data_IF_602547574255
#
_entry.id   IF_602547574255
#
_cell.length_a   1.000
_cell.length_b   1.000
_cell.length_c   1.000
_cell.angle_alpha   90.00
_cell.angle_beta   90.00
_cell.angle_gamma   90.00
#
_symmetry.space_group_name_H-M   'P 1'
#
loop_
_entity.id
_entity.type
_entity.pdbx_description
1 polymer ?
#
# COMPACT_ATOMS: atom_id res chain seq x y z
N UNK A 1 -11.73 3.47 -23.00
CA UNK A 1 -10.75 2.93 -21.94
C UNK A 1 -10.00 3.80 -22.53
N UNK A 2 -9.27 4.12 -20.82
CA UNK A 2 -7.85 5.18 -20.91
C UNK A 2 -6.88 3.86 -21.19
N UNK A 3 -6.13 3.89 -22.35
CA UNK A 3 -4.80 3.80 -22.64
C UNK A 3 -3.96 3.88 -21.48
N UNK A 4 -3.54 3.50 -20.86
CA UNK A 4 -2.30 3.46 -19.81
C UNK A 4 -1.11 3.37 -20.24
N UNK A 5 -0.53 4.33 -20.94
CA UNK A 5 0.94 4.49 -21.55
C UNK A 5 2.25 4.35 -20.80
N UNK A 6 3.25 3.32 -20.76
CA UNK A 6 4.06 4.20 -20.38
C UNK A 6 4.64 5.50 -20.90
N UNK A 7 5.98 5.67 -20.05
CA UNK A 7 7.14 6.80 -20.43
C UNK A 7 6.90 6.89 -22.06
N UNK A 8 7.03 5.66 -22.61
CA UNK A 8 7.71 5.19 -24.03
C UNK A 8 6.47 5.33 -25.07
N UNK A 9 5.58 5.49 -24.20
CA UNK A 9 4.24 6.03 -25.44
C UNK A 9 3.53 4.07 -25.53
N UNK A 10 3.91 3.16 -24.87
CA UNK A 10 3.77 1.72 -25.27
C UNK A 10 2.61 1.42 -24.03
N UNK A 11 1.53 0.91 -24.58
CA UNK A 11 0.55 0.14 -24.06
C UNK A 11 0.92 -1.11 -23.09
N UNK A 12 1.17 -1.51 -21.53
CA UNK A 12 2.04 -2.25 -21.12
C UNK A 12 0.41 -2.95 -20.34
N UNK A 13 0.56 -4.15 -20.22
CA UNK A 13 -0.70 -4.87 -19.45
C UNK A 13 -0.82 -4.49 -18.28
N UNK A 14 -2.34 -3.82 -17.74
CA UNK A 14 -2.43 -3.01 -17.15
C UNK A 14 -2.76 -3.70 -15.80
N UNK A 15 -1.70 -3.90 -15.12
CA UNK A 15 -1.43 -4.51 -13.16
C UNK A 15 -2.10 -3.77 -12.77
N UNK A 16 -2.59 -2.51 -12.72
CA UNK A 16 -3.41 -1.73 -12.31
C UNK A 16 -5.17 -1.91 -12.77
N UNK A 17 -6.12 -2.65 -12.59
CA UNK A 17 -7.21 -2.78 -12.67
C UNK A 17 -8.40 -1.71 -12.30
N UNK A 18 -8.59 -0.96 -13.37
CA UNK A 18 -10.11 -0.66 -13.04
C UNK A 18 -10.86 -1.51 -12.33
N UNK A 19 -11.49 -1.22 -11.32
CA UNK A 19 -12.34 -2.44 -10.85
C UNK A 19 -13.76 -2.16 -11.79
N UNK A 20 -14.33 -3.38 -12.23
CA UNK A 20 -15.71 -3.60 -12.96
C UNK A 20 -16.66 -2.68 -12.11
N UNK A 21 -16.80 -2.18 -10.40
CA UNK A 21 -17.79 -1.22 -10.12
C UNK A 21 -17.00 0.11 -10.10
N UNK A 22 -17.50 1.25 -10.40
CA UNK A 22 -17.03 2.36 -10.29
C UNK A 22 -18.06 2.90 -8.47
N UNK A 23 -16.76 3.31 -7.80
CA UNK A 23 -17.85 4.01 -6.10
C UNK A 23 -18.92 4.77 -6.94
N UNK A 24 -20.28 4.46 -6.43
CA UNK A 24 -21.62 5.16 -6.93
C UNK A 24 -21.17 6.97 -6.30
N UNK A 25 -21.78 8.07 -7.23
CA UNK A 25 -21.43 9.30 -6.68
C UNK A 25 -22.28 9.25 -5.49
N UNK A 26 -23.46 8.76 -5.17
CA UNK A 26 -24.40 9.21 -4.20
C UNK A 26 -23.02 8.45 -2.81
N UNK A 27 -22.33 7.53 -3.22
CA UNK A 27 -21.28 7.18 -2.15
C UNK A 27 -19.98 8.39 -1.94
N UNK A 28 -19.58 8.45 -2.94
CA UNK A 28 -18.73 9.66 -3.00
C UNK A 28 -19.07 11.02 -2.17
N UNK A 29 -20.07 11.23 -2.27
CA UNK A 29 -20.71 12.37 -1.68
C UNK A 29 -20.75 12.18 0.10
N UNK A 30 -21.46 11.40 0.30
CA UNK A 30 -21.76 10.75 1.39
C UNK A 30 -20.47 10.49 2.02
N UNK A 31 -19.15 9.98 1.88
CA UNK A 31 -17.78 10.15 2.40
C UNK A 31 -17.44 11.26 2.22
N UNK A 32 -17.76 12.59 1.66
CA UNK A 32 -16.80 13.86 1.73
C UNK A 32 -17.74 14.53 3.05
N UNK A 33 -18.86 14.38 2.85
CA UNK A 33 -19.79 14.87 3.91
C UNK A 33 -19.62 14.19 5.31
N UNK A 34 -19.43 12.79 5.42
CA UNK A 34 -18.80 12.28 7.05
C UNK A 34 -17.12 13.29 7.08
N UNK A 35 -16.74 13.07 6.05
CA UNK A 35 -15.06 13.04 6.68
C UNK A 35 -15.35 14.41 6.95
N UNK A 36 -15.65 15.98 6.08
CA UNK A 36 -16.36 17.06 6.73
C UNK A 36 -16.29 17.25 8.23
N UNK A 37 -17.53 16.59 8.98
CA UNK A 37 -17.18 16.28 10.09
C UNK A 37 -16.43 15.91 11.46
N UNK A 38 -15.95 14.71 10.66
CA UNK A 38 -14.85 14.26 10.97
C UNK A 38 -13.62 15.46 11.15
N UNK A 39 -13.17 16.24 10.06
CA UNK A 39 -12.10 17.66 9.90
C UNK A 39 -12.78 18.65 11.03
N UNK A 40 -13.86 18.66 10.88
CA UNK A 40 -14.49 19.91 11.94
C UNK A 40 -14.03 19.47 13.60
N UNK A 41 -14.20 18.20 13.70
CA UNK A 41 -14.95 17.41 15.27
C UNK A 41 -12.96 17.71 15.54
N UNK A 42 -12.14 17.17 15.37
CA UNK A 42 -10.64 16.71 15.47
C UNK A 42 -9.38 17.73 14.95
N UNK A 43 -8.64 17.62 16.02
CA UNK A 43 -7.68 18.75 15.67
C UNK A 43 -6.77 18.36 14.60
N UNK A 44 -6.73 19.29 13.61
CA UNK A 44 -5.62 19.30 12.43
C UNK A 44 -4.45 18.28 12.55
N UNK A 45 -4.09 17.12 12.80
CA UNK A 45 -3.02 16.41 12.65
C UNK A 45 -1.72 16.28 11.52
N UNK A 46 -0.77 17.12 11.43
CA UNK A 46 0.07 16.89 10.24
C UNK A 46 1.09 15.76 10.13
N UNK A 47 0.75 15.38 9.30
CA UNK A 47 1.86 14.18 8.96
C UNK A 47 3.22 14.49 9.17
N UNK A 48 4.37 14.03 10.33
CA UNK A 48 5.76 14.09 10.32
C UNK A 48 6.20 14.01 8.97
N UNK A 49 7.06 15.71 9.30
CA UNK A 49 8.18 15.44 7.79
C UNK A 49 7.93 16.25 7.05
N UNK A 50 6.16 16.47 6.62
CA UNK A 50 5.43 17.15 5.37
C UNK A 50 5.40 18.58 5.22
N UNK A 51 5.74 19.11 6.41
CA UNK A 51 5.80 20.74 6.50
C UNK A 51 4.35 21.45 6.34
N UNK A 52 3.35 20.41 7.07
CA UNK A 52 2.05 20.87 6.88
C UNK A 52 1.66 20.65 5.91
N UNK A 53 2.18 19.72 4.92
CA UNK A 53 1.27 19.62 3.66
C UNK A 53 0.22 18.12 3.50
N UNK A 54 0.45 18.02 4.38
CA UNK A 54 -0.33 16.28 4.30
C UNK A 54 -1.17 16.20 5.69
N UNK A 55 -2.69 16.23 6.10
CA UNK A 55 -2.97 15.77 6.83
C UNK A 55 -3.79 14.47 7.43
N UNK A 56 -3.39 13.56 8.36
CA UNK A 56 -3.36 12.22 8.74
C UNK A 56 -4.97 12.48 9.48
N UNK A 57 -5.78 12.26 8.94
CA UNK A 57 -7.31 11.96 9.77
C UNK A 57 -7.49 10.79 10.31
N UNK A 58 -7.20 9.64 9.60
CA UNK A 58 -7.45 8.32 9.88
C UNK A 58 -5.93 7.99 9.82
N UNK A 59 -4.62 7.65 10.63
CA UNK A 59 -3.85 7.26 10.09
C UNK A 59 -3.26 5.53 10.75
N UNK A 60 -3.17 4.88 10.27
CA UNK A 60 -2.49 3.60 11.07
C UNK A 60 -1.43 3.24 12.21
N UNK A 61 -0.55 4.29 12.02
CA UNK A 61 0.94 4.25 13.03
C UNK A 61 -0.01 5.05 14.05
N UNK A 62 -1.30 5.84 14.23
CA UNK A 62 -1.46 6.70 15.34
C UNK A 62 -2.19 5.48 16.60
N UNK A 63 -1.78 5.44 17.41
CA UNK A 63 -2.38 4.31 18.66
C UNK A 63 -2.15 2.84 18.21
N UNK A 64 -1.07 3.01 17.40
CA UNK A 64 -0.69 1.28 16.88
C UNK A 64 -0.25 0.03 18.21
N UNK A 65 -0.79 -1.09 17.97
CA UNK A 65 -0.18 -1.98 18.77
C UNK A 65 1.29 -1.48 18.78
N UNK A 66 1.93 -1.75 20.23
CA UNK A 66 2.99 -1.45 20.95
C UNK A 66 3.25 -3.04 21.66
N UNK A 67 4.48 -3.78 21.27
CA UNK A 67 4.69 -4.79 21.97
C UNK A 67 5.29 -5.05 23.41
N UNK A 68 5.07 -5.22 24.32
CA UNK A 68 6.03 -4.79 26.04
C UNK A 68 4.63 -3.94 26.61
N UNK A 69 3.87 -3.38 25.76
CA UNK A 69 3.01 -1.87 26.24
C UNK A 69 1.34 -2.33 26.32
N UNK A 70 1.20 -2.52 24.82
CA UNK A 70 -0.59 -2.71 24.31
C UNK A 70 -0.96 -3.91 25.38
N UNK A 71 -2.44 -3.51 25.74
CA UNK A 71 -3.33 -4.85 26.17
C UNK A 71 -3.85 -5.06 25.23
N UNK A 72 -3.94 -6.83 25.15
CA UNK A 72 -4.88 -7.96 24.22
C UNK A 72 -5.66 -8.57 24.93
N UNK A 73 -6.65 -8.93 24.55
CA UNK A 73 -7.94 -10.32 24.81
C UNK A 73 -7.34 -11.80 24.28
N UNK A 74 -6.73 -12.48 24.96
CA UNK A 74 -6.59 -13.54 24.05
C UNK A 74 -7.27 -14.66 23.68
N UNK A 75 -8.61 -14.64 24.53
CA UNK A 75 -9.56 -15.80 24.75
C UNK A 75 -10.64 -15.22 24.24
N UNK A 76 -10.88 -13.98 23.81
CA UNK A 76 -12.00 -13.24 23.32
C UNK A 76 -12.07 -12.13 22.27
N UNK A 77 -12.93 -11.85 21.30
CA UNK A 77 -12.70 -10.80 20.33
C UNK A 77 -13.51 -9.87 21.34
N UNK A 78 -13.75 -8.07 20.77
CA UNK A 78 -14.02 -7.21 21.19
C UNK A 78 -15.47 -7.04 19.41
N UNK A 79 -16.78 -7.24 19.25
CA UNK A 79 -17.22 -6.63 18.58
C UNK A 79 -17.24 -4.78 18.33
N UNK A 80 -17.98 -4.28 17.07
CA UNK A 80 -18.71 -2.93 17.42
C UNK A 80 -19.63 -2.37 18.47
N UNK A 81 -20.28 -3.23 19.01
CA UNK A 81 -21.24 -3.21 20.28
C UNK A 81 -20.82 -2.94 21.60
N UNK A 82 -19.34 -3.52 21.53
CA UNK A 82 -19.08 -3.77 23.07
C UNK A 82 -17.58 -3.06 23.18
N UNK A 83 -16.69 -2.80 21.75
CA UNK A 83 -15.19 -2.22 21.63
C UNK A 83 -15.28 -0.67 23.04
N UNK A 84 -16.05 0.05 23.14
CA UNK A 84 -16.22 0.71 24.23
C UNK A 84 -16.66 0.63 25.51
N UNK A 85 -16.86 -0.99 25.78
CA UNK A 85 -17.32 -1.57 26.83
C UNK A 85 -16.04 -2.29 27.47
N UNK A 86 -15.51 -2.82 26.91
CA UNK A 86 -14.72 -3.58 27.56
C UNK A 86 -13.04 -2.73 27.49
N UNK A 87 -12.36 -2.31 28.76
CA UNK A 87 -10.95 -1.21 28.78
C UNK A 87 -9.89 -2.13 28.70
N UNK A 88 -9.04 -1.51 28.06
CA UNK A 88 -7.65 -2.17 27.86
C UNK A 88 -6.87 -2.97 29.27
N UNK A 89 -7.28 -2.22 30.44
CA UNK A 89 -7.04 -2.67 31.81
C UNK A 89 -7.17 -4.30 31.78
N UNK A 90 -8.92 -4.59 31.10
CA UNK A 90 -9.44 -6.27 31.45
C UNK A 90 -8.26 -7.17 30.19
N UNK A 91 -7.53 -6.74 29.41
CA UNK A 91 -6.28 -7.76 28.55
C UNK A 91 -5.01 -7.70 29.50
N UNK A 92 -4.14 -8.88 28.94
CA UNK A 92 -3.47 -8.64 29.29
C UNK A 92 -2.29 -8.18 28.52
N UNK A 93 -0.58 -7.71 29.03
CA UNK A 93 -0.32 -6.69 28.28
C UNK A 93 0.43 -7.97 27.03
N UNK A 94 0.72 -7.34 25.76
CA UNK A 94 1.35 -8.19 24.93
C UNK A 94 2.88 -8.73 25.08
N UNK A 95 3.60 -9.65 25.09
CA UNK A 95 4.78 -9.95 25.42
C UNK A 95 5.51 -9.00 24.43
N UNK A 96 7.04 -9.00 24.19
CA UNK A 96 8.41 -8.50 23.04
C UNK A 96 8.36 -9.91 22.46
N UNK A 97 8.48 -9.72 21.45
CA UNK A 97 8.61 -10.99 20.36
C UNK A 97 10.08 -11.29 20.44
N UNK A 98 10.72 -12.74 20.77
CA UNK A 98 11.90 -12.60 20.85
C UNK A 98 12.87 -12.40 19.48
N UNK A 99 14.05 -12.06 19.44
CA UNK A 99 14.74 -11.50 18.14
C UNK A 99 14.87 -12.53 17.59
N UNK A 100 14.71 -13.90 17.20
CA UNK A 100 14.60 -15.10 16.03
C UNK A 100 13.71 -15.29 15.49
N UNK A 101 12.34 -14.78 16.32
CA UNK A 101 11.03 -14.17 15.61
C UNK A 101 11.23 -12.66 14.46
N UNK A 102 12.03 -11.81 14.81
CA UNK A 102 12.04 -10.74 14.08
C UNK A 102 13.02 -11.30 12.71
N UNK A 103 13.24 -12.18 12.57
CA UNK A 103 14.06 -12.82 11.41
C UNK A 103 13.72 -14.14 10.54
N UNK A 104 14.05 -13.97 9.19
CA UNK A 104 13.41 -14.94 8.49
C UNK A 104 13.69 -16.38 8.93
N UNK A 105 13.20 -17.27 8.16
CA UNK A 105 13.76 -18.92 8.70
C UNK A 105 14.59 -18.72 7.87
N UNK A 106 15.26 -20.17 8.34
CA UNK A 106 16.67 -20.51 7.21
C UNK A 106 15.72 -21.20 6.12
N UNK A 107 16.28 -20.78 4.96
CA UNK A 107 15.75 -21.90 3.78
C UNK A 107 15.62 -23.32 3.82
N UNK A 108 14.42 -23.66 3.79
CA UNK A 108 14.63 -25.26 3.77
C UNK A 108 15.05 -25.48 2.40
N UNK A 109 15.64 -26.87 1.90
CA UNK A 109 15.97 -27.67 0.37
C UNK A 109 14.54 -27.37 -0.42
N UNK A 110 14.59 -26.87 -1.54
CA UNK A 110 13.78 -26.80 -2.57
C UNK A 110 12.64 -25.28 -2.29
N UNK A 111 12.47 -24.90 -1.66
CA UNK A 111 11.67 -23.18 -1.41
C UNK A 111 12.53 -22.14 -2.41
N UNK A 112 11.28 -21.19 -2.99
CA UNK A 112 11.60 -20.30 -3.61
C UNK A 112 12.72 -19.29 -3.08
N UNK A 113 14.19 -18.92 -3.71
CA UNK A 113 15.04 -18.11 -3.25
C UNK A 113 14.55 -16.99 -2.23
N UNK A 114 14.13 -17.00 -1.41
CA UNK A 114 13.80 -15.19 -0.85
C UNK A 114 15.56 -14.63 -0.71
N UNK A 115 16.53 -14.97 -1.47
CA UNK A 115 17.59 -14.15 -1.11
C UNK A 115 17.64 -12.43 -1.16
N UNK A 116 16.38 -12.14 -1.77
CA UNK A 116 15.99 -10.82 -1.21
C UNK A 116 16.14 -10.07 -0.05
N UNK A 117 14.87 -11.18 0.58
CA UNK A 117 14.93 -11.16 1.98
C UNK A 117 15.78 -10.98 2.69
N UNK A 118 16.54 -11.74 2.52
CA UNK A 118 18.41 -11.68 3.49
C UNK A 118 18.16 -10.32 3.60
N UNK A 119 18.83 -9.50 2.74
CA UNK A 119 19.42 -8.47 3.08
C UNK A 119 18.63 -7.35 3.89
N UNK A 120 17.46 -7.16 4.41
CA UNK A 120 16.93 -6.77 5.21
C UNK A 120 16.86 -7.26 6.44
N UNK A 121 17.79 -6.56 7.05
CA UNK A 121 17.97 -6.55 8.50
C UNK A 121 16.34 -6.89 9.72
N UNK A 122 15.94 -7.57 10.40
CA UNK A 122 14.77 -8.20 10.59
C UNK A 122 13.22 -7.21 10.30
N UNK A 123 12.82 -7.98 9.35
CA UNK A 123 11.74 -7.53 8.21
C UNK A 123 10.27 -8.10 9.05
N UNK A 124 10.38 -8.63 10.44
CA UNK A 124 9.66 -8.42 11.36
C UNK A 124 9.50 -7.23 12.31
N UNK A 125 8.85 -6.42 12.57
CA UNK A 125 8.91 -5.51 13.78
C UNK A 125 8.57 -5.87 15.30
N UNK A 126 9.43 -6.04 15.97
CA UNK A 126 9.48 -6.22 17.53
C UNK A 126 8.96 -5.75 18.13
N UNK A 127 8.65 -4.20 17.81
CA UNK A 127 8.21 -2.99 18.56
C UNK A 127 6.54 -2.79 17.95
N UNK A 128 6.04 -2.72 16.60
CA UNK A 128 5.03 -1.97 16.39
C UNK A 128 4.37 -3.16 15.77
N UNK A 129 2.91 -2.89 15.42
CA UNK A 129 1.80 -3.90 14.73
C UNK A 129 0.96 -2.72 14.34
N UNK A 130 0.59 -2.66 12.91
CA UNK A 130 -0.56 -1.99 12.78
C UNK A 130 -1.83 -2.55 13.03
N UNK A 131 -3.27 -1.95 13.83
CA UNK A 131 -3.96 -2.89 13.79
C UNK A 131 -5.32 -2.94 12.73
N UNK A 132 -5.33 -3.96 12.06
CA UNK A 132 -6.83 -4.02 11.12
C UNK A 132 -7.98 -3.74 11.92
N UNK A 133 -9.31 -3.59 11.11
CA UNK A 133 -10.39 -3.99 11.00
C UNK A 133 -10.47 -5.44 10.63
N UNK A 134 -11.86 -6.21 11.95
CA UNK A 134 -12.49 -7.53 10.87
C UNK A 134 -13.15 -6.76 9.88
N UNK A 135 -13.35 -7.46 8.48
CA UNK A 135 -14.63 -7.84 8.16
C UNK A 135 -15.10 -8.89 7.63
N UNK A 136 -16.43 -8.80 8.06
CA UNK A 136 -17.23 -10.07 7.72
C UNK A 136 -17.89 -10.01 6.26
N UNK A 137 -17.60 -10.93 5.03
CA UNK A 137 -18.45 -10.29 4.48
C UNK A 137 -19.55 -10.96 4.16
N UNK A 138 -20.70 -10.24 3.27
CA UNK A 138 -22.04 -10.87 3.34
C UNK A 138 -22.80 -11.48 1.98
N UNK A 139 -23.33 -12.18 2.12
CA UNK A 139 -23.99 -12.58 0.94
C UNK A 139 -25.81 -11.89 0.40
N UNK A 140 -25.81 -11.58 -0.88
CA UNK A 140 -25.27 -11.81 -2.04
C UNK A 140 -23.97 -11.02 -2.06
N UNK A 141 -24.41 -9.64 -1.81
CA UNK A 141 -23.45 -8.17 -1.65
C UNK A 141 -23.28 -7.81 -0.77
N UNK A 142 -21.85 -7.15 -0.30
CA UNK A 142 -21.50 -6.59 0.86
C UNK A 142 -20.49 -6.96 1.87
N UNK A 143 -20.20 -5.79 3.09
CA UNK A 143 -19.82 -6.86 4.09
C UNK A 143 -19.82 -5.48 5.19
N UNK A 144 -19.57 -6.60 6.18
CA UNK A 144 -19.50 -5.58 7.31
C UNK A 144 -18.58 -5.36 8.26
N UNK A 145 -18.36 -4.43 8.72
CA UNK A 145 -17.27 -4.10 9.49
C UNK A 145 -17.43 -4.57 11.35
N UNK A 146 -16.79 -5.59 11.39
CA UNK A 146 -17.04 -6.51 12.90
C UNK A 146 -16.18 -6.05 14.02
N UNK A 147 -14.73 -4.72 13.93
CA UNK A 147 -14.22 -4.62 14.69
C UNK A 147 -14.38 -3.10 14.53
N UNK A 148 -13.94 -1.86 15.49
CA UNK A 148 -13.69 -1.21 15.35
C UNK A 148 -12.88 -0.41 14.18
N UNK A 149 -12.53 0.19 13.76
CA UNK A 149 -11.35 0.86 12.84
C UNK A 149 -10.30 2.01 13.94
N UNK A 150 -8.75 1.59 14.02
CA UNK A 150 -8.18 1.73 14.47
C UNK A 150 -7.89 3.46 14.44
N UNK A 151 -7.79 4.52 15.33
CA UNK A 151 -7.88 5.84 15.20
C UNK A 151 -8.98 6.39 14.65
N UNK A 152 -10.23 5.62 14.60
CA UNK A 152 -11.73 6.29 14.48
C UNK A 152 -12.62 6.13 14.93
N UNK A 153 -13.22 6.68 15.96
CA UNK A 153 -14.08 6.54 16.81
C UNK A 153 -15.26 5.59 16.22
N UNK A 154 -16.08 4.65 16.95
CA UNK A 154 -16.69 4.00 16.45
C UNK A 154 -18.54 4.81 16.75
N UNK A 155 -18.61 5.11 17.38
CA UNK A 155 -20.15 6.09 17.92
C UNK A 155 -20.10 7.63 17.25
N UNK A 156 -18.88 8.36 17.72
CA UNK A 156 -18.80 9.86 17.34
C UNK A 156 -18.84 9.70 15.17
N UNK A 157 -18.53 8.94 14.67
CA UNK A 157 -17.59 8.36 13.51
C UNK A 157 -18.77 7.32 12.47
N UNK A 158 -19.53 7.23 13.44
CA UNK A 158 -20.58 5.74 13.07
C UNK A 158 -20.97 5.52 11.86
N UNK A 159 -21.21 7.33 10.74
CA UNK A 159 -21.62 7.25 9.40
C UNK A 159 -20.46 6.53 8.70
N UNK A 160 -19.31 7.21 9.14
CA UNK A 160 -18.40 6.78 7.98
C UNK A 160 -18.23 5.42 8.12
N UNK A 161 -18.37 4.27 8.83
CA UNK A 161 -18.33 2.83 8.96
C UNK A 161 -18.79 2.26 7.88
N UNK A 162 -20.37 2.33 7.27
CA UNK A 162 -21.07 1.58 6.08
C UNK A 162 -20.51 2.54 5.01
N UNK A 163 -20.08 3.59 5.02
CA UNK A 163 -19.78 3.93 3.63
C UNK A 163 -18.29 3.29 3.52
N UNK A 164 -17.37 2.99 3.96
CA UNK A 164 -16.23 2.26 4.33
C UNK A 164 -16.63 0.84 3.70
N UNK A 165 -17.42 0.00 4.22
CA UNK A 165 -18.23 -0.98 4.09
C UNK A 165 -18.30 -1.24 2.15
N UNK A 166 -18.90 -0.17 1.56
CA UNK A 166 -19.49 0.11 0.42
C UNK A 166 -18.36 -0.21 -0.66
N UNK A 167 -17.03 0.89 0.03
CA UNK A 167 -15.66 1.20 -0.47
C UNK A 167 -14.71 -0.21 -0.82
N UNK A 168 -14.90 -0.88 0.22
CA UNK A 168 -14.21 -2.16 0.67
C UNK A 168 -14.97 -3.11 -0.19
N UNK A 169 -16.33 -3.22 -0.09
CA UNK A 169 -17.16 -4.45 -1.61
C UNK A 169 -16.78 -4.28 -3.01
N UNK A 170 -16.32 -3.05 -3.27
CA UNK A 170 -16.27 -2.48 -4.98
C UNK A 170 -15.25 -2.87 -4.94
N UNK A 171 -13.62 -2.80 -4.10
CA UNK A 171 -12.57 -2.94 -4.01
C UNK A 171 -12.52 -4.44 -4.13
N UNK A 172 -13.17 -5.33 -3.48
CA UNK A 172 -13.24 -6.91 -3.87
C UNK A 172 -13.33 -7.86 -4.88
N UNK A 173 -13.51 -6.87 -5.89
CA UNK A 173 -13.53 -7.86 -7.41
C UNK A 173 -12.22 -8.35 -7.84
N UNK A 174 -11.95 -9.64 -8.02
CA UNK A 174 -10.95 -10.12 -8.23
C UNK A 174 -10.64 -9.74 -10.14
N UNK A 175 -9.69 -9.20 -10.54
CA UNK A 175 -9.16 -8.91 -11.70
C UNK A 175 -7.43 -9.07 -11.99
N UNK A 176 -6.81 -9.03 -10.57
CA UNK A 176 -5.57 -9.05 -10.14
C UNK A 176 -4.83 -10.20 -11.30
N UNK A 177 -4.10 -9.71 -12.16
CA UNK A 177 -3.20 -11.22 -13.13
C UNK A 177 -1.88 -11.25 -11.55
N UNK A 178 -2.06 -12.79 -11.27
CA UNK A 178 -0.76 -12.58 -9.96
C UNK A 178 0.94 -12.52 -10.31
N UNK A 179 1.23 -12.20 -12.28
CA UNK A 179 1.94 -12.59 -12.41
C UNK A 179 3.11 -11.05 -12.54
N UNK A 180 4.30 -11.10 -12.29
CA UNK A 180 5.66 -10.06 -12.91
C UNK A 180 5.30 -9.90 -14.70
N UNK A 181 5.60 -8.97 -14.71
CA UNK A 181 5.78 -8.81 -16.58
C UNK A 181 7.13 -9.71 -16.85
N UNK A 182 6.83 -10.71 -17.64
CA UNK A 182 8.01 -11.87 -18.18
C UNK A 182 8.00 -11.79 -19.94
N UNK A 183 9.12 -11.22 -20.16
CA UNK A 183 9.45 -11.31 -21.63
C UNK A 183 9.97 -12.42 -21.94
N UNK A 184 10.07 -13.07 -23.09
CA UNK A 184 10.20 -14.99 -23.52
C UNK A 184 11.60 -14.57 -24.64
N UNK A 185 11.55 -13.33 -25.23
CA UNK A 185 11.86 -13.60 -26.77
C UNK A 185 12.57 -11.82 -26.58
N UNK A 186 13.68 -11.89 -27.51
CA UNK A 186 13.96 -10.21 -28.05
C UNK A 186 14.16 -10.52 -29.70
N UNK A 187 14.09 -9.72 -30.15
CA UNK A 187 14.24 -9.82 -32.07
C UNK A 187 15.26 -8.23 -32.16
N UNK A 188 15.79 -8.38 -33.05
CA UNK A 188 16.90 -7.04 -33.64
C UNK A 188 16.20 -7.08 -35.17
N UNK A 189 16.14 -5.70 -35.88
CA UNK A 189 16.06 -5.70 -36.75
C UNK A 189 17.42 -5.88 -37.30
N UNK A 190 17.51 -7.08 -38.27
CA UNK A 190 18.71 -7.67 -39.00
C UNK A 190 18.85 -6.63 -40.24
N UNK A 191 19.91 -5.39 -40.02
CA UNK A 191 20.50 -5.39 -41.33
C UNK A 191 22.07 -5.43 -40.64
N UNK A 192 22.32 -6.77 -41.51
CA UNK A 192 23.70 -7.18 -41.35
C UNK A 192 24.90 -6.13 -41.06
N UNK A 193 25.50 -5.60 -40.29
CA UNK A 193 26.34 -4.37 -40.19
C UNK A 193 27.48 -5.15 -41.24
N UNK A 194 27.90 -4.44 -42.48
CA UNK A 194 28.79 -4.57 -43.36
C UNK A 194 29.92 -4.43 -42.27
N UNK A 195 30.51 -3.87 -41.52
CA UNK A 195 31.79 -3.76 -40.96
C UNK A 195 31.79 -3.92 -39.22
N UNK A 196 31.46 -4.82 -38.90
CA UNK A 196 31.42 -5.48 -37.42
C UNK A 196 30.76 -4.97 -36.43
N UNK A 197 30.11 -3.55 -36.68
CA UNK A 197 29.75 -2.74 -35.83
C UNK A 197 28.52 -3.64 -34.56
N UNK A 198 28.56 -3.41 -33.33
CA UNK A 198 27.47 -4.02 -32.39
C UNK A 198 26.36 -3.04 -32.71
N UNK A 199 25.50 -3.85 -32.27
CA UNK A 199 23.38 -3.23 -32.63
C UNK A 199 23.33 -2.17 -31.62
N UNK A 200 22.95 -1.20 -31.65
CA UNK A 200 22.36 -0.46 -30.83
C UNK A 200 20.73 -0.16 -30.42
N UNK A 201 20.86 0.06 -29.34
CA UNK A 201 19.09 0.32 -28.71
C UNK A 201 17.84 0.47 -29.55
N UNK A 202 18.50 1.40 -30.83
CA UNK A 202 17.61 1.85 -32.00
C UNK A 202 17.31 0.79 -32.51
N UNK A 203 18.09 -0.04 -32.92
CA UNK A 203 17.65 -1.45 -33.70
C UNK A 203 17.07 -2.16 -32.98
N UNK A 204 16.80 -2.73 -31.42
CA UNK A 204 16.25 -3.66 -31.02
C UNK A 204 14.71 -3.19 -31.24
N UNK A 205 13.95 -4.34 -31.64
CA UNK A 205 12.32 -4.32 -32.14
C UNK A 205 11.98 -4.66 -30.87
N UNK A 206 10.90 -3.84 -29.81
CA UNK A 206 10.36 -4.27 -28.98
C UNK A 206 9.42 -4.50 -29.61
N UNK A 207 8.63 -5.97 -28.55
CA UNK A 207 7.55 -6.92 -28.84
C UNK A 207 6.83 -5.96 -29.07
N UNK A 208 5.72 -6.11 -29.72
CA UNK A 208 3.65 -5.55 -30.32
C UNK A 208 3.38 -5.64 -28.88
N UNK A 209 3.16 -5.10 -28.32
CA UNK A 209 2.14 -5.64 -27.50
C UNK A 209 1.04 -6.20 -27.35
N UNK A 210 1.09 -7.63 -27.13
CA UNK A 210 0.29 -8.29 -27.15
C UNK A 210 -1.05 -7.74 -27.06
N UNK A 211 -2.21 -8.23 -27.97
CA UNK A 211 -3.71 -7.45 -27.79
C UNK A 211 -4.08 -7.77 -26.76
N UNK A 212 -4.62 -6.91 -25.96
CA UNK A 212 -5.17 -7.09 -24.32
C UNK A 212 -6.20 -8.34 -24.73
N UNK A 213 -5.88 -9.46 -24.08
CA UNK A 213 -6.72 -10.33 -23.89
C UNK A 213 -6.81 -10.36 -22.06
N UNK A 214 -8.15 -9.70 -21.85
CA UNK A 214 -8.34 -9.69 -20.38
C UNK A 214 -8.37 -10.68 -19.70
N UNK A 215 -7.23 -10.79 -18.52
CA UNK A 215 -6.72 -12.36 -17.88
C UNK A 215 -7.99 -13.11 -17.21
N UNK A 216 -8.28 -13.79 -17.71
CA UNK A 216 -9.42 -14.06 -16.55
C UNK A 216 -9.07 -14.83 -15.35
N UNK A 217 -8.98 -14.19 -13.90
CA UNK A 217 -8.62 -15.01 -12.85
C UNK A 217 -8.75 -16.64 -12.86
N UNK A 218 -8.10 -17.57 -12.34
CA UNK A 218 -8.58 -18.48 -11.72
C UNK A 218 -9.23 -17.82 -10.98
N UNK A 219 -10.59 -17.81 -10.94
CA UNK A 219 -12.04 -16.90 -9.74
C UNK A 219 -11.26 -17.62 -8.29
N UNK A 220 -10.55 -16.20 -7.92
CA UNK A 220 -10.21 -16.05 -6.41
C UNK A 220 -11.05 -14.98 -6.02
N UNK A 221 -12.49 -15.49 -5.32
CA UNK A 221 -13.75 -14.44 -5.25
C UNK A 221 -13.60 -15.03 -4.02
N UNK A 222 -12.61 -13.47 -3.25
CA UNK A 222 -13.10 -13.78 -1.70
C UNK A 222 -13.73 -13.76 -0.97
N UNK A 223 -15.58 -13.71 -1.79
CA UNK A 223 -16.43 -14.17 -0.72
C UNK A 223 -16.61 -15.50 -1.12
N UNK A 224 -15.79 -16.12 -1.78
CA UNK A 224 -16.43 -18.17 -2.34
C UNK A 224 -15.15 -18.70 -1.67
N UNK A 225 -14.08 -18.57 -1.71
CA UNK A 225 -13.11 -18.84 -1.43
C UNK A 225 -12.39 -18.76 -0.08
N UNK A 226 -12.96 -17.73 0.31
CA UNK A 226 -12.68 -17.25 1.90
C UNK A 226 -13.87 -16.58 2.72
N UNK A 227 -14.87 -17.78 3.50
CA UNK A 227 -15.47 -17.87 4.11
C UNK A 227 -15.21 -17.27 5.56
N UNK A 228 -13.96 -17.00 5.50
CA UNK A 228 -13.86 -16.18 6.96
C UNK A 228 -13.76 -14.30 6.84
N UNK A 229 -13.60 -14.03 8.24
CA UNK A 229 -13.21 -12.59 8.23
C UNK A 229 -11.75 -12.22 7.27
N UNK A 230 -12.45 -11.16 6.57
CA UNK A 230 -11.06 -9.99 6.26
C UNK A 230 -10.40 -9.68 7.30
N UNK A 231 -9.21 -9.25 7.18
CA UNK A 231 -8.98 -7.99 7.81
C UNK A 231 -8.00 -6.91 7.21
N UNK A 232 -8.58 -5.50 7.41
CA UNK A 232 -8.30 -4.06 6.44
C UNK A 232 -7.81 -3.20 7.48
N UNK A 233 -6.96 -2.57 6.85
CA UNK A 233 -6.30 -1.48 7.50
C UNK A 233 -6.93 0.00 7.17
N UNK A 234 -7.59 0.51 7.53
CA UNK A 234 -7.70 2.12 7.07
C UNK A 234 -7.49 3.31 6.87
N UNK A 235 -6.57 4.16 6.19
CA UNK A 235 -5.78 4.88 5.78
C UNK A 235 -6.78 6.22 5.20
N UNK A 236 -7.30 7.43 5.81
CA UNK A 236 -8.16 8.79 5.81
C UNK A 236 -6.88 9.17 5.42
N UNK A 237 -6.18 10.37 4.29
CA UNK A 237 -5.29 11.35 4.24
C UNK A 237 -5.32 11.96 3.77
N UNK A 238 -4.89 13.54 3.89
CA UNK A 238 -5.02 15.17 2.82
C UNK A 238 -3.83 14.95 2.43
N UNK A 239 -3.87 15.43 0.79
CA UNK A 239 -2.70 16.41 0.45
C UNK A 239 -3.17 17.77 0.92
N UNK A 240 -2.71 18.86 0.91
CA UNK A 240 -3.11 20.53 1.40
C UNK A 240 -2.26 21.54 1.01
N UNK A 241 -2.46 22.25 -0.48
CA UNK A 241 -1.12 22.70 -1.11
C UNK A 241 -2.11 24.35 -0.99
N UNK A 242 -1.76 25.54 -0.44
CA UNK A 242 -1.62 26.98 -0.08
C UNK A 242 -0.85 27.68 -0.93
N UNK A 243 -1.19 29.17 -1.45
CA UNK A 243 -0.80 29.91 -1.95
C UNK A 243 0.97 30.21 -1.77
N UNK A 244 1.10 29.75 -0.68
CA UNK A 244 2.30 29.79 0.39
C UNK A 244 3.15 28.71 0.19
N UNK A 245 2.49 27.49 0.03
CA UNK A 245 3.16 26.03 -0.22
C UNK A 245 2.42 25.64 -1.17
N UNK A 246 2.71 25.80 -2.82
CA UNK A 246 2.19 25.59 -3.79
C UNK A 246 2.68 24.13 -4.49
N UNK A 247 3.42 23.74 -4.02
CA UNK A 247 4.14 22.36 -4.28
C UNK A 247 4.36 21.24 -3.40
N UNK A 248 3.65 19.89 -3.58
CA UNK A 248 4.51 18.68 -3.00
C UNK A 248 5.26 18.09 -3.92
N UNK A 249 6.19 17.70 -3.06
CA UNK A 249 7.81 16.94 -3.82
C UNK A 249 7.43 15.29 -4.70
N UNK A 250 6.43 14.75 -4.00
CA UNK A 250 5.70 13.51 -4.24
C UNK A 250 6.32 12.56 -3.02
N UNK A 251 6.63 11.23 -3.21
CA UNK A 251 6.40 10.86 -1.89
C UNK A 251 7.89 9.62 -2.35
N UNK A 252 8.36 8.85 -1.21
CA UNK A 252 9.18 7.78 -1.48
C UNK A 252 8.66 6.50 -2.28
N UNK A 253 9.65 5.81 -2.56
CA UNK A 253 9.57 4.71 -3.28
C UNK A 253 9.39 3.71 -2.06
N UNK A 254 7.96 2.96 -1.52
CA UNK A 254 7.76 1.52 -0.98
C UNK A 254 6.78 1.16 -1.47
N UNK A 255 6.52 -0.22 -0.78
CA UNK A 255 5.38 -0.83 -0.24
C UNK A 255 4.72 -0.70 1.12
N UNK A 256 3.65 -1.28 1.59
CA UNK A 256 3.13 -1.03 2.51
C UNK A 256 3.43 -1.90 3.41
N UNK A 257 3.51 -1.74 4.82
CA UNK A 257 3.67 -2.10 5.96
C UNK A 257 5.25 -3.29 5.89
N UNK A 258 5.77 -3.69 7.10
CA UNK A 258 6.83 -4.96 7.15
C UNK A 258 5.78 -6.38 7.51
N UNK A 259 6.39 -6.99 7.56
CA UNK A 259 6.01 -8.62 7.72
C UNK A 259 5.50 -8.77 8.40
N UNK A 260 5.25 -8.50 8.83
CA UNK A 260 4.12 -8.86 10.46
C UNK A 260 2.72 -8.83 10.29
N UNK A 261 2.52 -7.22 9.36
CA UNK A 261 1.03 -6.90 8.91
C UNK A 261 0.11 -7.65 7.77
N UNK A 262 1.39 -8.51 6.72
CA UNK A 262 0.75 -9.48 6.07
C UNK A 262 0.21 -8.78 4.94
N UNK A 263 0.27 -7.62 4.70
CA UNK A 263 -0.70 -6.54 3.78
C UNK A 263 0.06 -7.04 2.55
N UNK A 264 -1.01 -7.54 1.78
CA UNK A 264 -1.05 -8.33 0.17
C UNK A 264 -1.32 -7.71 -1.02
N UNK A 265 -2.53 -6.83 -0.48
CA UNK A 265 -2.91 -5.80 -1.16
C UNK A 265 -3.67 -4.70 -0.74
N UNK A 266 -3.56 -3.65 -1.92
CA UNK A 266 -4.37 -2.32 -1.43
C UNK A 266 -4.75 -1.98 -2.46
N UNK A 267 -5.89 -0.81 -2.16
CA UNK A 267 -6.73 -0.50 -2.68
C UNK A 267 -6.62 1.52 -2.39
N UNK A 268 -6.54 2.28 -3.60
CA UNK A 268 -6.37 3.53 -2.88
C UNK A 268 -7.93 4.37 -3.69
N UNK A 269 -8.76 5.26 -2.90
CA UNK A 269 -9.76 5.81 -3.69
C UNK A 269 -9.73 7.27 -3.51
N UNK A 270 -9.79 7.98 -4.44
CA UNK A 270 -9.39 9.13 -4.76
C UNK A 270 -10.49 10.25 -4.58
N UNK A 271 -11.18 10.48 -3.59
CA UNK A 271 -12.31 10.97 -3.64
C UNK A 271 -12.85 12.38 -4.16
N UNK A 272 -11.70 13.26 -3.66
CA UNK A 272 -11.65 14.80 -3.80
C UNK A 272 -10.39 15.24 -4.31
N UNK A 273 -10.33 15.49 -5.88
CA UNK A 273 -9.44 16.63 -5.85
C UNK A 273 -9.85 17.73 -6.17
N UNK A 274 -8.91 18.71 -6.20
CA UNK A 274 -9.45 20.54 -6.39
C UNK A 274 -8.40 21.12 -6.56
N UNK A 275 -8.02 22.01 -7.63
CA UNK A 275 -7.21 23.05 -7.41
C UNK A 275 -5.79 22.65 -8.12
N UNK A 276 -5.73 21.35 -8.51
CA UNK A 276 -4.20 20.76 -8.39
C UNK A 276 -3.91 20.83 -10.04
N UNK A 277 -2.71 20.74 -10.29
CA UNK A 277 -1.89 20.21 -11.66
C UNK A 277 -2.43 18.40 -11.32
N UNK A 278 -1.83 17.59 -12.52
CA UNK A 278 -2.07 16.28 -13.16
C UNK A 278 -1.26 15.39 -11.23
N UNK A 279 -2.38 15.03 -10.51
CA UNK A 279 -1.36 13.73 -9.83
C UNK A 279 -1.67 12.77 -10.40
N UNK A 280 0.38 12.19 -9.64
CA UNK A 280 0.10 10.83 -10.97
C UNK A 280 1.12 9.62 -9.95
N UNK A 281 0.65 8.11 -10.07
CA UNK A 281 0.90 7.36 -8.94
C UNK A 281 1.85 6.58 -9.87
N UNK A 282 3.59 6.58 -9.58
CA UNK A 282 4.19 5.25 -10.52
C UNK A 282 4.43 4.02 -9.99
N UNK A 283 4.57 2.92 -10.52
CA UNK A 283 4.98 1.80 -9.92
C UNK A 283 6.35 1.28 -10.75
N UNK A 284 6.82 0.37 -9.99
CA UNK A 284 8.16 -0.23 -10.43
C UNK A 284 7.57 -1.55 -10.04
N UNK A 285 8.59 -2.45 -10.55
CA UNK A 285 9.12 -4.03 -10.10
C UNK A 285 10.44 -4.30 -10.31
N UNK A 286 11.14 -5.51 -9.64
CA UNK A 286 11.98 -6.33 -10.04
C UNK A 286 12.01 -6.76 -11.34
N UNK A 287 12.54 -7.43 -12.86
CA UNK A 287 12.45 -7.75 -13.77
C UNK A 287 12.85 -9.08 -13.14
N UNK A 288 12.24 -9.95 -14.00
CA UNK A 288 12.36 -11.36 -13.72
C UNK A 288 13.53 -11.80 -14.49
N UNK A 289 14.20 -13.35 -14.42
CA UNK A 289 15.49 -13.30 -14.44
C UNK A 289 15.58 -14.41 -15.88
N UNK A 290 14.37 -14.71 -16.39
CA UNK A 290 14.18 -15.45 -17.57
C UNK A 290 15.01 -14.47 -18.50
N UNK A 291 16.43 -14.28 -18.93
CA UNK A 291 17.14 -13.97 -19.69
C UNK A 291 17.01 -14.75 -21.26
N UNK A 292 16.21 -14.33 -22.73
CA UNK A 292 16.22 -14.79 -23.74
C UNK A 292 17.72 -14.76 -23.68
N UNK A 293 17.98 -16.64 -24.26
CA UNK A 293 19.50 -16.94 -24.66
C UNK A 293 20.41 -15.85 -24.53
N UNK A 294 21.21 -15.87 -23.72
CA UNK A 294 22.62 -14.85 -23.86
C UNK A 294 22.94 -15.27 -25.11
N UNK A 295 23.89 -14.04 -25.93
CA UNK A 295 24.31 -14.27 -26.85
C UNK A 295 25.77 -13.85 -26.66
N UNK A 296 27.04 -14.92 -26.47
CA UNK A 296 27.89 -14.45 -25.89
C UNK A 296 28.94 -13.15 -27.11
N UNK A 297 30.08 -12.53 -26.04
CA UNK A 297 30.62 -10.95 -26.78
C UNK A 297 29.17 -9.82 -27.73
N UNK A 298 28.18 -9.75 -26.89
CA UNK A 298 27.64 -8.74 -27.59
C UNK A 298 27.08 -7.47 -26.67
N UNK A 299 27.59 -6.40 -26.83
CA UNK A 299 26.74 -5.37 -25.97
C UNK A 299 25.72 -5.33 -26.03
N UNK A 300 24.34 -5.99 -25.18
CA UNK A 300 22.86 -6.30 -25.29
C UNK A 300 22.42 -4.67 -25.13
N UNK A 301 21.51 -3.98 -25.95
CA UNK A 301 21.35 -2.87 -25.65
C UNK A 301 19.66 -2.90 -25.40
N UNK A 302 19.22 -4.12 -25.62
CA UNK A 302 17.82 -4.92 -25.75
C UNK A 302 17.71 -4.73 -23.83
N UNK A 303 18.92 -5.30 -23.44
CA UNK A 303 17.72 -4.52 -21.68
C UNK A 303 17.53 -3.40 -21.32
N UNK A 304 18.51 -2.32 -22.18
CA UNK A 304 17.98 -0.64 -21.82
C UNK A 304 16.35 -0.69 -22.88
N UNK A 305 16.48 -1.48 -23.98
CA UNK A 305 15.43 -1.03 -24.76
C UNK A 305 14.10 -1.49 -23.99
N UNK A 306 14.15 -2.58 -23.60
CA UNK A 306 12.89 -3.31 -23.06
C UNK A 306 12.60 -3.46 -21.52
N UNK A 307 14.04 -3.38 -20.91
CA UNK A 307 13.22 -3.17 -19.17
C UNK A 307 13.75 -2.00 -18.62
N UNK A 308 14.18 -0.67 -19.68
CA UNK A 308 14.94 0.38 -19.16
C UNK A 308 15.94 0.31 -18.44
N UNK A 309 16.23 -0.92 -18.23
CA UNK A 309 17.62 -0.88 -17.02
C UNK A 309 19.22 -1.07 -18.01
N UNK A 310 20.29 -0.99 -17.29
CA UNK A 310 21.36 -0.85 -17.87
C UNK A 310 22.40 -2.42 -17.29
N UNK A 311 23.11 -2.61 -17.99
CA UNK A 311 23.89 -3.54 -17.80
C UNK A 311 24.84 -3.22 -16.67
N UNK A 312 24.60 -4.34 -15.60
CA UNK A 312 26.02 -3.95 -14.66
C UNK A 312 24.58 -3.13 -13.87
N UNK A 313 23.54 -2.54 -14.06
CA UNK A 313 22.64 -1.75 -13.18
C UNK A 313 21.40 -2.65 -12.70
N UNK A 314 20.55 -1.96 -11.58
CA UNK A 314 19.51 -2.66 -10.57
C UNK A 314 18.60 -2.88 -11.98
N UNK A 315 18.13 -4.49 -11.69
CA UNK A 315 16.80 -4.91 -12.12
C UNK A 315 15.94 -4.42 -11.79
N UNK A 316 15.79 -2.76 -11.87
CA UNK A 316 14.41 -2.34 -11.41
C UNK A 316 13.72 -1.81 -12.25
N UNK A 317 12.69 -2.26 -13.09
CA UNK A 317 11.74 -1.71 -14.34
C UNK A 317 10.93 -0.88 -13.36
N UNK A 318 10.64 0.53 -13.96
CA UNK A 318 9.45 1.70 -13.85
C UNK A 318 8.41 0.97 -14.67
N UNK A 319 7.36 0.38 -14.38
CA UNK A 319 5.88 -0.61 -15.68
C UNK A 319 5.33 1.09 -16.06
N UNK A 320 4.56 1.30 -15.26
CA UNK A 320 3.23 2.50 -15.52
C UNK A 320 3.17 3.28 -14.55
N UNK A 321 2.81 4.97 -15.13
CA UNK A 321 2.49 5.92 -13.79
C UNK A 321 1.16 6.07 -14.45
N UNK A 322 0.39 6.16 -13.14
CA UNK A 322 -1.40 6.50 -13.35
C UNK A 322 -2.00 7.58 -12.84
N UNK A 323 -2.76 8.47 -13.59
CA UNK A 323 -3.01 9.33 -13.38
C UNK A 323 -4.23 9.14 -11.90
N UNK A 324 -3.92 10.46 -11.10
CA UNK A 324 -4.57 10.04 -9.64
C UNK A 324 -6.16 10.76 -9.81
N UNK A 325 -7.04 10.66 -10.69
CA UNK A 325 -7.89 11.39 -10.84
C UNK A 325 -9.16 11.14 -10.23
N UNK A 326 -10.22 12.50 -9.74
CA UNK A 326 -11.54 12.51 -8.25
C UNK A 326 -12.34 11.19 -8.98
N UNK A 327 -12.58 10.46 -8.15
CA UNK A 327 -13.28 9.42 -8.66
C UNK A 327 -12.62 7.61 -8.77
N UNK A 328 -11.66 8.10 -8.82
CA UNK A 328 -10.77 6.82 -9.04
C UNK A 328 -10.33 6.13 -7.77
N UNK A 329 -10.96 4.63 -7.97
CA UNK A 329 -10.75 3.79 -7.41
C UNK A 329 -9.18 2.60 -8.18
N UNK A 330 -8.38 2.85 -7.33
CA UNK A 330 -7.11 1.65 -7.84
C UNK A 330 -6.84 0.80 -7.05
N UNK A 331 -6.62 -0.82 -7.54
CA UNK A 331 -6.76 -1.79 -6.80
C UNK A 331 -5.01 -2.28 -7.32
N UNK A 332 -4.43 -2.90 -6.46
CA UNK A 332 -3.10 -3.28 -6.84
C UNK A 332 -2.22 -4.04 -5.86
N UNK A 333 -1.60 -4.89 -6.27
CA UNK A 333 -0.91 -6.15 -4.87
C UNK A 333 0.21 -4.87 -4.42
N UNK A 334 0.70 -5.69 -2.82
CA UNK A 334 1.52 -5.19 -1.97
C UNK A 334 2.75 -5.56 -2.75
N UNK A 335 3.29 -5.94 -3.48
CA UNK A 335 4.39 -6.52 -4.51
C UNK A 335 4.85 -5.40 -5.03
N UNK A 336 4.21 -4.80 -6.07
CA UNK A 336 4.60 -3.53 -6.92
C UNK A 336 4.85 -1.94 -5.76
N UNK A 337 6.23 -1.75 -5.47
CA UNK A 337 6.25 -0.66 -4.79
C UNK A 337 5.96 0.56 -6.22
N UNK A 338 5.93 1.75 -4.80
CA UNK A 338 4.87 2.62 -5.72
C UNK A 338 5.32 4.01 -4.91
N UNK A 339 5.23 5.42 -5.83
CA UNK A 339 5.16 6.44 -5.33
C UNK A 339 4.10 7.41 -5.68
N UNK A 340 4.19 8.38 -4.79
CA UNK A 340 3.36 9.91 -5.43
C UNK A 340 4.28 10.62 -6.08
N UNK A 341 3.98 11.04 -7.42
CA UNK A 341 4.40 12.02 -8.14
C UNK A 341 4.82 13.46 -7.64
N UNK A 342 5.48 14.54 -7.60
CA UNK A 342 5.46 15.80 -7.69
C UNK A 342 4.14 16.46 -8.63
N UNK A 343 3.53 17.21 -7.70
CA UNK A 343 2.59 18.09 -8.16
C UNK A 343 2.28 19.19 -7.34
N UNK A 344 1.75 20.25 -7.99
CA UNK A 344 1.25 21.89 -7.31
C UNK A 344 0.21 22.30 -7.82
N UNK A 345 -0.10 23.73 -7.33
CA UNK A 345 -1.08 24.19 -7.47
C UNK A 345 -1.48 24.64 -8.59
N UNK A 346 -3.04 24.49 -9.47
CA UNK A 346 -3.24 24.68 -11.16
C UNK A 346 -3.08 26.09 -10.76
N UNK A 347 -4.11 26.80 -10.11
CA UNK A 347 -4.38 28.61 -9.83
C UNK A 347 -3.47 28.88 -8.76
N UNK A 348 -2.43 29.05 -8.50
CA UNK A 348 -1.71 29.42 -7.28
C UNK A 348 -2.15 30.28 -6.38
N UNK A 349 -3.08 31.07 -7.36
CA UNK A 349 -3.74 32.05 -5.95
C UNK A 349 -5.12 31.50 -5.01
N UNK A 350 -4.99 30.14 -5.38
CA UNK A 350 -5.96 29.66 -4.68
C UNK A 350 -5.69 28.13 -4.08
N UNK A 351 -6.10 27.49 -2.83
CA UNK A 351 -5.98 26.16 -2.22
C UNK A 351 -6.33 25.17 -3.03
N UNK A 352 -5.76 24.51 -3.41
CA UNK A 352 -5.97 22.83 -3.39
C UNK A 352 -5.45 21.58 -2.59
N UNK A 353 -6.28 20.56 -3.19
CA UNK A 353 -6.03 19.16 -2.47
C UNK A 353 -6.18 18.16 -2.78
N UNK A 354 -5.58 17.09 -2.51
CA UNK A 354 -5.81 15.46 -3.02
C UNK A 354 -6.55 14.88 -2.14
N UNK A 355 -7.57 14.61 -1.71
CA UNK A 355 -7.32 13.27 -0.47
C UNK A 355 -7.86 12.24 -0.88
N UNK A 356 -7.46 11.50 0.03
CA UNK A 356 -7.41 10.13 -0.46
C UNK A 356 -8.48 9.04 1.14
N UNK A 357 -8.58 7.90 0.61
CA UNK A 357 -8.77 6.41 1.04
C UNK A 357 -7.98 5.80 0.98
N UNK A 358 -7.70 4.67 1.71
CA UNK A 358 -6.59 3.74 1.43
C UNK A 358 -7.08 2.76 2.47
N UNK A 359 -7.35 1.51 1.83
CA UNK A 359 -7.55 0.15 1.94
C UNK A 359 -6.20 -0.80 2.51
N UNK A 360 -5.72 -0.84 3.20
CA UNK A 360 -4.86 -2.53 2.81
C UNK A 360 -5.12 -3.53 3.55
N UNK A 361 -5.24 -4.24 2.61
CA UNK A 361 -5.70 -6.02 3.20
C UNK A 361 -4.67 -6.86 3.31
N UNK A 362 -4.76 -7.71 4.70
CA UNK A 362 -4.13 -8.02 5.30
C UNK A 362 -4.45 -9.58 4.04
N UNK A 363 -3.55 -10.37 4.32
CA UNK A 363 -3.41 -11.65 3.79
C UNK A 363 -4.92 -13.11 4.79
N UNK A 364 -5.86 -12.97 3.62
CA UNK A 364 -6.83 -13.73 4.33
C UNK A 364 -6.84 -15.07 4.66
N UNK A 365 -5.82 -15.78 4.24
CA UNK A 365 -4.73 -17.24 4.47
C UNK A 365 -4.36 -16.81 6.12
N UNK A 366 -4.17 -15.58 6.57
CA UNK A 366 -2.84 -15.28 7.70
C UNK A 366 -4.43 -14.01 8.66
N UNK A 367 -4.13 -14.49 9.94
CA UNK A 367 -4.60 -13.69 10.94
C UNK A 367 -3.61 -13.03 11.89
N UNK A 368 -3.81 -11.70 11.69
CA UNK A 368 -2.66 -11.24 12.29
C UNK A 368 -3.80 -10.31 13.58
N UNK A 369 -2.97 -9.76 14.34
CA UNK A 369 -3.99 -9.41 15.79
C UNK A 369 -4.50 -7.77 14.88
N UNK A 370 -6.15 -7.62 15.42
CA UNK A 370 -6.73 -6.50 14.93
C UNK A 370 -7.12 -5.84 16.08
N UNK A 371 -8.38 -5.21 16.18
CA UNK A 371 -8.76 -4.10 16.65
C UNK A 371 -9.93 -5.13 17.27
N UNK A 372 -10.29 -6.37 16.65
CA UNK A 372 -10.89 -6.94 17.97
C UNK A 372 -10.15 -7.81 18.78
N UNK A 373 -9.08 -8.25 18.68
CA UNK A 373 -8.23 -8.49 20.20
C UNK A 373 -7.70 -7.44 21.14
N UNK A 374 -7.75 -6.06 20.49
CA UNK A 374 -6.92 -5.11 21.02
C UNK A 374 -8.47 -3.73 21.23
N UNK A 375 -8.60 -3.70 22.80
CA UNK A 375 -9.42 -2.44 23.26
C UNK A 375 -8.94 -1.29 22.67
N UNK A 376 -10.07 -0.38 22.44
CA UNK A 376 -9.11 1.03 22.23
C UNK A 376 -9.07 1.25 22.89
N UNK A 377 -7.34 1.85 22.50
CA UNK A 377 -6.12 2.28 23.13
C UNK A 377 -6.37 4.01 23.73
N UNK A 378 -6.93 4.44 22.93
CA UNK A 378 -7.24 6.24 23.14
C UNK A 378 -7.65 6.62 24.18
N UNK A 379 -7.12 7.34 25.38
CA UNK A 379 -7.66 7.77 26.39
C UNK A 379 -8.97 8.56 26.31
N UNK A 380 -8.89 9.55 25.43
CA UNK A 380 -9.93 10.98 25.04
C UNK A 380 -11.31 9.79 25.03
N UNK A 381 -11.61 8.56 24.49
CA UNK A 381 -12.35 7.94 24.24
C UNK A 381 -13.35 7.20 25.32
N UNK A 382 -12.87 7.13 26.53
CA UNK A 382 -13.39 6.90 27.68
C UNK A 382 -13.49 7.82 28.66
N UNK A 383 -14.02 8.99 28.16
CA UNK A 383 -14.15 10.72 29.03
C UNK A 383 -15.13 10.05 29.61
N UNK A 384 -15.30 9.42 30.63
CA UNK A 384 -16.57 9.19 32.16
C UNK A 384 -16.07 8.82 33.34
N UNK A 385 -14.56 8.55 33.27
CA UNK A 385 -14.02 8.05 33.62
C UNK A 385 -13.08 8.72 34.62
N UNK A 386 -12.47 9.57 35.16
CA UNK A 386 -11.26 9.92 35.85
C UNK A 386 -10.15 10.35 35.02
N UNK A 387 -9.42 11.55 34.42
CA UNK A 387 -8.24 11.73 33.76
C UNK A 387 -7.87 11.28 32.71
N UNK A 388 -6.64 11.72 32.36
CA UNK A 388 -5.25 11.07 31.51
C UNK A 388 -4.92 9.92 32.06
N UNK A 389 -5.26 9.17 31.81
CA UNK A 389 -3.85 7.95 32.29
C UNK A 389 -4.53 6.46 33.11
N UNK A 390 -5.70 6.13 32.47
CA UNK A 390 -5.94 4.33 32.80
C UNK A 390 -5.09 3.23 32.46
N UNK A 391 -4.93 2.16 33.27
CA UNK A 391 -3.78 1.45 32.68
C UNK A 391 -4.24 0.80 31.06
N UNK A 392 -3.27 0.26 30.25
CA UNK A 392 -3.25 0.57 28.82
C UNK A 392 -4.01 1.64 28.07
N UNK A 393 -4.51 2.62 28.50
CA UNK A 393 -4.44 3.97 27.78
C UNK A 393 -3.32 4.53 27.22
N UNK A 394 -3.49 5.22 25.47
CA UNK A 394 -2.19 6.05 25.45
C UNK A 394 -2.97 7.48 25.45
N UNK A 395 -2.58 8.53 25.62
CA UNK A 395 -2.82 9.77 25.25
C UNK A 395 -2.48 10.35 24.31
N UNK A 396 -3.04 11.96 23.62
CA UNK A 396 -2.73 11.70 22.45
C UNK A 396 -1.25 12.48 22.22
N UNK A 397 -0.67 12.92 22.98
CA UNK A 397 0.79 13.31 22.86
C UNK A 397 1.62 12.18 22.78
N UNK A 398 1.25 10.82 23.88
CA UNK A 398 1.77 9.44 23.85
C UNK A 398 1.99 9.12 22.49
N UNK A 399 0.61 8.74 21.81
CA UNK A 399 0.04 8.33 20.59
C UNK A 399 0.90 8.79 19.09
N UNK A 400 1.18 10.17 19.88
CA UNK A 400 1.89 10.92 18.27
C UNK A 400 3.36 10.77 18.26
N UNK A 401 4.08 10.48 19.58
CA UNK A 401 5.45 10.09 20.00
C UNK A 401 5.65 8.84 19.17
N UNK A 402 4.96 7.89 19.83
CA UNK A 402 4.69 6.34 18.79
C UNK A 402 5.07 6.45 17.35
N UNK A 403 3.88 7.20 17.18
CA UNK A 403 3.63 6.71 15.63
C UNK A 403 5.33 7.54 14.91
N UNK A 404 5.76 8.71 15.61
CA UNK A 404 7.08 9.40 14.89
C UNK A 404 8.11 8.15 15.13
N UNK A 405 8.29 7.69 16.62
CA UNK A 405 9.03 6.14 16.48
C UNK A 405 9.13 5.17 15.45
N UNK A 406 7.55 4.72 15.64
CA UNK A 406 6.91 3.67 13.71
C UNK A 406 7.56 4.09 12.95
N UNK A 407 7.53 5.18 12.22
CA UNK A 407 7.64 6.17 11.02
C UNK A 407 9.40 6.44 10.82
N UNK A 408 9.70 6.43 11.73
CA UNK A 408 11.24 6.66 12.40
C UNK A 408 12.04 4.75 11.72
N UNK A 409 11.15 3.76 12.16
CA UNK A 409 11.52 2.65 12.54
C UNK A 409 11.04 1.90 10.63
N UNK A 410 10.04 2.70 10.19
CA UNK A 410 9.59 2.17 8.86
C UNK A 410 10.33 2.83 7.72
N UNK A 411 11.15 3.49 7.97
CA UNK A 411 11.89 4.76 7.25
C UNK A 411 13.08 4.36 7.10
N UNK A 412 13.74 2.99 7.78
CA UNK A 412 14.79 2.72 7.79
C UNK A 412 14.59 1.11 7.39
N UNK A 413 13.42 0.66 7.59
CA UNK A 413 13.12 -0.87 6.89
C UNK A 413 12.84 -0.32 5.17
N UNK A 414 12.36 0.44 5.27
CA UNK A 414 12.28 1.08 3.94
C UNK A 414 13.17 1.33 2.85
N UNK A 415 14.08 1.71 3.39
CA UNK A 415 15.76 2.17 2.79
C UNK A 415 16.39 0.78 2.43
N UNK A 416 16.32 -0.14 3.58
CA UNK A 416 16.58 -1.33 3.50
C UNK A 416 16.05 -2.23 2.67
N UNK A 417 14.92 -2.29 1.91
CA UNK A 417 13.93 -2.58 1.38
C UNK A 417 14.07 -2.42 -0.08
N UNK A 418 14.19 -0.89 -0.18
CA UNK A 418 14.43 0.08 -1.45
C UNK A 418 16.14 -0.54 -2.13
N UNK A 419 17.17 -1.11 -0.87
CA UNK A 419 18.58 -1.11 -1.14
C UNK A 419 18.40 -2.84 -1.97
N UNK A 420 17.65 -3.28 -1.13
CA UNK A 420 17.50 -5.01 -1.23
C UNK A 420 16.86 -5.20 -2.81
N UNK A 421 15.83 -4.17 -3.26
CA UNK A 421 15.28 -3.94 -4.72
C UNK A 421 16.44 -3.61 -5.68
N UNK A 422 16.98 -2.87 -5.30
CA UNK A 422 17.80 -2.58 -6.30
C UNK A 422 19.68 -3.45 -6.38
N UNK A 423 19.88 -4.19 -5.12
CA UNK A 423 20.69 -5.13 -5.28
C UNK A 423 21.33 -6.23 -6.28
N UNK A 424 20.10 -6.51 -6.98
CA UNK A 424 20.20 -7.49 -7.46
C UNK A 424 20.42 -6.92 -9.09
N UNK A 425 20.98 -6.89 -9.69
CA UNK A 425 22.22 -6.43 -11.40
C UNK A 425 21.46 -7.34 -11.96
N UNK A 426 21.55 -6.46 -13.23
CA UNK A 426 21.73 -7.80 -14.57
C UNK A 426 23.45 -7.45 -14.76
N UNK A 427 23.68 -9.01 -14.78
CA UNK A 427 24.82 -9.51 -14.59
C UNK A 427 25.04 -10.57 -16.19
N UNK A 428 25.87 -9.68 -17.32
CA UNK A 428 25.86 -11.20 -18.65
C UNK A 428 27.13 -11.65 -18.65
N UNK A 429 27.71 -11.14 -17.35
CA UNK A 429 29.10 -11.85 -17.37
C UNK A 429 29.23 -13.32 -16.94
N UNK A 430 29.96 -14.18 -17.77
CA UNK A 430 30.05 -15.64 -17.77
C UNK A 430 30.52 -16.07 -16.31
N UNK A 431 29.75 -17.09 -15.41
CA UNK A 431 30.56 -17.99 -14.60
C UNK A 431 30.31 -19.60 -15.33
#
# INVERSE_FOLDING_TARGET
>A
MDHITDKKGWEKKSFVTKPNFTIPEATRRALIDAIHVLEETTPVDYHPGSDNRVVDLVHPSMFPLVNGQSHILRDRSIGMEDCLKVRPSEGEIIPIPPEEEAKLPSPKPNVIDYSQLKAIPNPYSRKFQWLPCDVQMEWPSGCNITSYINNLHPTEHAKLYPIIEEIIACSSSPTWPPTRITYSDVSYRRETPTNGRRFTAAEVVQPEPQKYTPWEPPSVNLRLDYWGSLQVIVKLANIELTPEKPEYEGGSWHVEGQLNEHICAKALYYYSNTNITESRLSFRQESDYSVPHYVPNQIDPWISAIYGCENHGPRVQEIIDVECRQGRLLTFPNIFQHRVQPFSLRDPSKPGHRKILALFLVDPAITVISTGNVPPQRADWWIGDQGEGGEGLMGMGEGKGLRVELMEERKVFVGHQDAAFQSLRFNLCEH
#
